data_IF_544770400468
#
_entry.id   IF_544770400468
#
_cell.length_a   1.000
_cell.length_b   1.000
_cell.length_c   1.000
_cell.angle_alpha   90.00
_cell.angle_beta   90.00
_cell.angle_gamma   90.00
#
_symmetry.space_group_name_H-M   'P 1'
#
loop_
_entity.id
_entity.type
_entity.pdbx_description
1 polymer ?
#
# COMPACT_ATOMS: atom_id res chain seq x y z
N UNK A 1 24.42 8.91 -21.63
CA UNK A 1 23.74 9.72 -20.49
C UNK A 1 24.49 11.06 -20.63
N UNK A 2 24.15 11.91 -21.18
CA UNK A 2 25.23 12.99 -21.33
C UNK A 2 24.93 14.50 -20.40
N UNK A 3 23.59 14.21 -19.69
CA UNK A 3 23.09 14.75 -18.61
C UNK A 3 22.30 14.53 -17.37
N UNK A 4 22.17 14.80 -16.65
CA UNK A 4 21.44 14.74 -15.22
C UNK A 4 20.25 14.23 -15.95
N UNK A 5 19.93 14.88 -16.08
CA UNK A 5 18.27 15.25 -16.96
C UNK A 5 17.82 13.97 -17.37
N UNK A 6 19.47 13.26 -18.61
CA UNK A 6 19.06 11.81 -18.96
C UNK A 6 18.45 10.96 -18.27
N UNK A 7 20.11 10.93 -16.77
CA UNK A 7 19.94 9.98 -15.88
C UNK A 7 18.26 9.47 -15.49
N UNK A 8 17.60 11.06 -15.20
CA UNK A 8 16.29 10.86 -14.31
C UNK A 8 15.16 10.30 -15.40
N UNK A 9 14.85 10.60 -16.49
CA UNK A 9 13.89 10.47 -17.83
C UNK A 9 14.31 8.64 -17.86
N UNK A 10 15.42 8.18 -17.62
CA UNK A 10 15.89 6.86 -17.72
C UNK A 10 15.42 6.26 -16.38
N UNK A 11 15.67 6.46 -15.49
CA UNK A 11 14.96 5.90 -14.20
C UNK A 11 13.44 6.29 -13.73
N UNK A 12 13.05 7.23 -14.74
CA UNK A 12 11.58 6.73 -14.71
C UNK A 12 10.91 5.98 -15.55
N UNK A 13 10.96 6.08 -17.01
CA UNK A 13 11.07 5.19 -17.45
C UNK A 13 11.37 3.39 -17.02
N UNK A 14 12.39 3.08 -16.35
CA UNK A 14 12.47 2.08 -16.11
C UNK A 14 11.47 1.78 -14.82
N UNK A 15 11.25 2.71 -14.31
CA UNK A 15 10.35 2.46 -12.96
C UNK A 15 8.89 2.32 -13.10
N UNK A 16 8.50 3.37 -14.53
CA UNK A 16 7.35 3.17 -15.05
C UNK A 16 7.33 1.54 -16.26
N UNK A 17 8.32 0.99 -16.40
CA UNK A 17 8.06 -0.46 -16.77
C UNK A 17 8.14 -1.36 -15.78
N UNK A 18 9.26 -1.40 -14.55
CA UNK A 18 8.65 -2.04 -13.47
C UNK A 18 7.40 -2.06 -12.59
N UNK A 19 6.64 -0.68 -12.49
CA UNK A 19 5.18 -0.54 -12.10
C UNK A 19 4.55 -1.55 -12.85
N UNK A 20 4.76 -1.42 -14.48
CA UNK A 20 4.18 -2.09 -15.59
C UNK A 20 3.62 -3.58 -15.33
N UNK A 21 4.94 -3.87 -14.74
CA UNK A 21 5.10 -5.70 -14.25
C UNK A 21 4.48 -5.67 -13.40
N UNK A 22 4.90 -4.98 -12.10
CA UNK A 22 4.18 -5.39 -11.18
C UNK A 22 2.71 -5.34 -10.60
N UNK A 23 1.93 -4.57 -11.02
CA UNK A 23 0.64 -4.37 -11.35
C UNK A 23 -0.28 -5.35 -11.81
N UNK A 24 -0.28 -5.73 -12.66
CA UNK A 24 -0.76 -7.64 -13.58
C UNK A 24 -0.62 -8.44 -11.77
N UNK A 25 0.80 -8.32 -11.69
CA UNK A 25 0.94 -10.09 -10.67
C UNK A 25 0.19 -9.16 -9.30
N UNK A 26 -0.14 -8.47 -8.84
CA UNK A 26 -0.69 -7.68 -7.66
C UNK A 26 -2.34 -7.90 -8.10
N UNK A 27 -2.67 -7.82 -9.18
CA UNK A 27 -4.40 -8.14 -9.47
C UNK A 27 -4.91 -9.37 -9.71
N UNK A 28 -3.22 -10.48 -10.28
CA UNK A 28 -3.87 -11.60 -9.77
C UNK A 28 -3.42 -12.50 -8.01
N UNK A 29 -3.22 -11.58 -7.61
CA UNK A 29 -3.45 -11.86 -5.78
C UNK A 29 -4.57 -11.80 -5.07
N UNK A 30 -5.23 -11.06 -6.18
CA UNK A 30 -6.61 -10.60 -5.51
C UNK A 30 -7.97 -11.09 -5.73
N UNK A 31 -7.67 -12.09 -7.14
CA UNK A 31 -8.85 -12.22 -7.73
C UNK A 31 -9.29 -13.75 -6.67
N UNK A 32 -10.20 -13.19 -5.46
CA UNK A 32 -10.02 -14.47 -4.63
C UNK A 32 -11.76 -14.76 -4.55
N UNK A 33 -12.11 -16.12 -5.14
CA UNK A 33 -13.25 -16.63 -4.99
C UNK A 33 -13.81 -16.68 -4.08
N UNK A 34 -13.39 -16.74 -2.48
CA UNK A 34 -13.75 -16.88 -1.48
C UNK A 34 -14.71 -15.53 -1.23
N UNK A 35 -14.52 -14.60 -1.33
CA UNK A 35 -15.57 -13.36 -1.29
C UNK A 35 -16.86 -13.94 -1.81
N UNK A 36 -17.04 -14.28 -3.13
CA UNK A 36 -18.47 -14.42 -3.92
C UNK A 36 -18.59 -16.14 -2.95
N UNK A 37 -18.17 -16.50 -2.62
CA UNK A 37 -18.44 -17.87 -1.65
C UNK A 37 -19.36 -17.33 -0.55
N UNK A 38 -18.74 -16.70 -0.05
CA UNK A 38 -18.86 -15.69 1.70
C UNK A 38 -20.20 -15.14 1.12
N UNK A 39 -20.25 -14.28 0.15
CA UNK A 39 -21.75 -13.38 -0.01
C UNK A 39 -22.61 -14.49 -0.18
N UNK A 40 -22.38 -15.48 -0.69
CA UNK A 40 -23.95 -16.10 -1.10
C UNK A 40 -24.16 -17.21 0.31
N UNK A 41 -23.05 -17.68 1.17
CA UNK A 41 -23.47 -17.89 2.24
C UNK A 41 -24.25 -16.50 2.98
N UNK A 42 -23.51 -15.60 3.33
CA UNK A 42 -24.39 -14.87 3.96
C UNK A 42 -25.99 -14.57 4.02
N UNK A 43 -26.14 -14.49 2.20
CA UNK A 43 -27.73 -13.86 1.54
C UNK A 43 -28.65 -15.34 2.26
N UNK A 44 -27.78 -16.85 2.24
CA UNK A 44 -28.47 -17.81 2.38
C UNK A 44 -29.42 -17.89 3.74
N UNK A 45 -28.07 -17.16 4.84
CA UNK A 45 -28.45 -17.67 6.34
C UNK A 45 -29.60 -15.95 6.23
N UNK A 46 -29.32 -14.96 5.29
CA UNK A 46 -30.55 -13.55 5.66
C UNK A 46 -31.49 -13.88 4.99
N UNK A 47 -31.98 -14.63 3.94
CA UNK A 47 -33.32 -14.59 3.68
C UNK A 47 -34.09 -15.64 3.70
N UNK A 48 -35.44 -15.43 3.39
CA UNK A 48 -36.07 -16.68 3.88
C UNK A 48 -36.40 -17.25 2.32
N UNK A 49 -37.77 -18.44 1.92
CA UNK A 49 -38.08 -19.39 0.90
C UNK A 49 -38.78 -17.90 0.10
N UNK A 50 -39.17 -17.07 0.42
CA UNK A 50 -39.91 -16.09 -0.31
C UNK A 50 -38.69 -14.50 -0.83
N UNK A 51 -38.14 -14.89 -0.50
CA UNK A 51 -37.00 -13.54 -0.73
C UNK A 51 -36.75 -12.46 0.04
N UNK A 52 -37.52 -12.76 1.51
CA UNK A 52 -37.66 -11.56 2.49
C UNK A 52 -36.28 -11.52 3.55
N UNK A 53 -36.11 -10.60 3.77
CA UNK A 53 -34.61 -10.40 5.13
C UNK A 53 -35.51 -10.73 6.09
N UNK A 54 -34.96 -11.74 7.23
CA UNK A 54 -34.71 -11.93 8.57
C UNK A 54 -34.14 -11.44 9.37
N UNK A 55 -33.92 -10.07 9.62
CA UNK A 55 -33.36 -9.04 10.68
C UNK A 55 -32.50 -10.16 11.75
N UNK A 56 -33.35 -10.84 12.45
CA UNK A 56 -33.49 -11.13 13.57
C UNK A 56 -32.47 -12.64 13.41
N UNK A 57 -32.41 -12.98 12.19
CA UNK A 57 -31.13 -13.69 11.87
C UNK A 57 -29.59 -13.75 11.58
N UNK A 58 -29.58 -12.49 11.26
CA UNK A 58 -28.49 -11.37 10.74
C UNK A 58 -28.04 -11.26 12.43
N UNK A 59 -28.80 -10.58 13.26
CA UNK A 59 -28.41 -10.14 14.25
C UNK A 59 -28.26 -10.91 15.16
N UNK A 60 -28.42 -12.37 14.90
CA UNK A 60 -27.85 -13.64 16.21
C UNK A 60 -26.62 -13.65 16.08
N UNK A 61 -26.32 -13.97 17.36
CA UNK A 61 -24.70 -14.12 17.61
C UNK A 61 -24.20 -15.49 16.27
N UNK A 62 -22.87 -15.57 16.52
CA UNK A 62 -22.57 -16.19 15.75
C UNK A 62 -21.99 -17.94 16.74
N UNK A 63 -21.85 -18.77 15.61
CA UNK A 63 -21.78 -20.09 17.03
C UNK A 63 -20.45 -20.22 17.12
N UNK A 64 -19.82 -20.90 18.29
CA UNK A 64 -18.97 -20.87 18.70
C UNK A 64 -17.98 -21.46 17.35
N UNK A 65 -18.09 -22.66 16.71
CA UNK A 65 -17.33 -22.81 15.71
C UNK A 65 -16.87 -21.76 14.96
N UNK A 66 -17.46 -20.67 14.10
CA UNK A 66 -16.77 -19.61 13.55
C UNK A 66 -16.17 -18.99 14.73
N UNK A 67 -16.45 -18.46 15.66
CA UNK A 67 -15.99 -17.97 16.53
C UNK A 67 -14.17 -17.97 17.15
N UNK A 68 -14.33 -19.68 17.16
CA UNK A 68 -12.98 -20.06 17.45
C UNK A 68 -12.15 -19.89 16.04
N UNK A 69 -12.88 -20.11 14.47
CA UNK A 69 -11.75 -19.85 13.38
C UNK A 69 -11.57 -18.36 12.84
N UNK A 70 -12.58 -17.59 13.53
CA UNK A 70 -11.99 -16.23 13.38
C UNK A 70 -10.90 -15.99 14.35
N UNK A 71 -10.81 -16.45 15.28
CA UNK A 71 -9.71 -15.87 16.70
C UNK A 71 -8.52 -16.51 16.10
N UNK A 72 -8.43 -17.99 15.36
CA UNK A 72 -7.26 -18.53 14.95
C UNK A 72 -7.12 -17.65 13.38
N UNK A 73 -7.87 -17.40 12.79
CA UNK A 73 -7.63 -16.31 11.79
C UNK A 73 -6.68 -15.26 12.10
N UNK A 74 -7.28 -14.72 12.95
CA UNK A 74 -6.36 -13.85 13.77
C UNK A 74 -5.34 -13.51 14.01
N UNK A 75 -5.17 -14.61 15.27
CA UNK A 75 -4.01 -15.20 15.83
C UNK A 75 -2.49 -15.54 14.60
N UNK A 76 -3.05 -16.23 13.68
CA UNK A 76 -2.37 -16.80 12.29
C UNK A 76 -1.59 -15.29 11.92
N UNK A 77 -2.40 -14.11 11.47
CA UNK A 77 -2.00 -12.96 11.26
C UNK A 77 -1.27 -12.05 12.57
N UNK A 78 -1.76 -12.43 13.62
CA UNK A 78 -0.52 -11.47 14.47
C UNK A 78 0.95 -12.30 14.81
N UNK A 79 0.59 -13.41 14.52
CA UNK A 79 1.50 -14.03 14.61
C UNK A 79 3.09 -13.82 13.34
N UNK A 80 2.16 -13.23 12.40
CA UNK A 80 3.13 -12.66 11.43
C UNK A 80 2.94 -11.52 10.85
N UNK A 81 2.72 -10.41 11.60
CA UNK A 81 2.79 -9.06 12.04
C UNK A 81 3.68 -8.35 12.30
N UNK A 82 4.65 -7.49 12.36
CA UNK A 82 5.80 -7.13 12.94
C UNK A 82 5.32 -5.91 13.72
N UNK A 83 5.72 -6.23 14.98
CA UNK A 83 5.62 -5.27 16.68
C UNK A 83 5.05 -3.90 16.07
N UNK A 84 5.71 -3.38 15.53
CA UNK A 84 4.96 -1.79 15.28
C UNK A 84 3.56 -1.20 14.59
N UNK A 85 3.15 -2.80 12.93
CA UNK A 85 2.08 -2.60 12.18
C UNK A 85 1.25 -3.81 13.46
N UNK A 86 1.44 -4.41 14.63
CA UNK A 86 0.58 -5.18 15.49
C UNK A 86 0.34 -3.83 16.60
N UNK A 87 0.98 -2.79 16.49
CA UNK A 87 0.40 -2.37 17.68
C UNK A 87 -0.91 -0.77 16.59
N UNK A 88 -0.76 -1.23 15.87
CA UNK A 88 -1.80 -0.40 14.69
C UNK A 88 -3.18 -1.09 14.50
N UNK A 89 -2.71 -2.01 14.11
CA UNK A 89 -3.93 -3.26 14.01
C UNK A 89 -4.77 -3.48 15.36
N UNK A 90 -3.69 -3.58 16.14
CA UNK A 90 -4.87 -3.72 17.54
C UNK A 90 -5.55 -2.90 17.81
N UNK A 91 -5.62 -1.57 17.56
CA UNK A 91 -6.22 -0.79 17.72
C UNK A 91 -8.05 -0.64 16.89
N UNK A 92 -7.91 -1.31 15.95
CA UNK A 92 -9.25 -1.45 14.66
C UNK A 92 -9.77 -2.66 15.15
N UNK A 93 -9.33 -4.12 15.98
CA UNK A 93 -9.66 -5.39 15.84
C UNK A 93 -10.35 -5.78 17.67
N UNK A 94 -11.41 -6.30 17.53
CA UNK A 94 -11.17 -7.06 19.10
C UNK A 94 -10.16 -8.50 18.91
N UNK A 95 -9.41 -8.47 19.63
CA UNK A 95 -8.22 -9.21 20.12
C UNK A 95 -8.46 -10.51 21.36
N UNK A 96 -9.44 -10.96 21.66
CA UNK A 96 -10.00 -11.72 22.74
C UNK A 96 -11.20 -12.74 22.32
N UNK A 97 -11.20 -14.02 22.59
CA UNK A 97 -12.52 -14.55 22.41
C UNK A 97 -13.53 -14.34 22.16
N UNK A 98 -13.95 -13.70 23.69
CA UNK A 98 -14.69 -13.19 24.24
C UNK A 98 -15.36 -12.19 23.32
N UNK A 99 -14.76 -11.29 22.41
CA UNK A 99 -14.80 -10.31 21.52
C UNK A 99 -15.77 -11.10 20.53
N UNK A 100 -15.18 -12.10 20.24
CA UNK A 100 -15.96 -12.57 18.76
C UNK A 100 -17.15 -13.65 19.50
N UNK A 101 -17.20 -14.26 20.80
CA UNK A 101 -18.36 -14.84 20.93
C UNK A 101 -18.96 -13.47 21.27
N UNK A 102 -19.50 -12.28 20.83
CA UNK A 102 -20.21 -11.01 21.11
C UNK A 102 -20.75 -10.97 19.83
N UNK A 103 -20.25 -11.07 18.83
CA UNK A 103 -20.15 -10.58 16.98
C UNK A 103 -21.63 -11.20 17.14
N UNK A 104 -22.52 -10.34 16.55
CA UNK A 104 -23.02 -11.19 14.87
C UNK A 104 -22.76 -11.38 13.83
N UNK A 105 -23.80 -11.91 13.30
CA UNK A 105 -23.31 -12.47 11.86
C UNK A 105 -22.89 -11.47 11.08
N UNK A 106 -23.52 -10.00 11.19
CA UNK A 106 -23.00 -9.00 10.41
C UNK A 106 -21.80 -8.31 10.86
N UNK A 107 -21.02 -8.38 12.09
CA UNK A 107 -20.32 -7.62 12.41
C UNK A 107 -18.90 -9.08 12.22
N UNK A 108 -19.32 -9.71 12.15
CA UNK A 108 -18.54 -11.20 11.32
C UNK A 108 -18.36 -10.92 10.32
N UNK A 109 -19.12 -10.68 9.45
CA UNK A 109 -18.40 -9.86 7.85
C UNK A 109 -17.54 -9.48 8.13
N UNK A 110 -17.85 -8.29 8.73
CA UNK A 110 -17.15 -6.84 8.71
C UNK A 110 -15.45 -7.68 8.83
N UNK A 111 -15.43 -8.35 10.03
CA UNK A 111 -14.82 -9.05 10.28
C UNK A 111 -13.38 -10.13 9.53
N UNK A 112 -13.99 -10.76 8.92
CA UNK A 112 -13.77 -11.54 7.82
C UNK A 112 -12.83 -10.99 6.54
N UNK A 113 -14.29 -10.03 6.08
CA UNK A 113 -13.24 -9.26 5.01
C UNK A 113 -12.17 -8.46 5.36
N UNK A 114 -12.11 -7.93 6.66
CA UNK A 114 -11.22 -6.67 7.09
C UNK A 114 -9.75 -7.76 7.76
N UNK A 115 -9.73 -9.17 7.34
CA UNK A 115 -9.05 -10.05 8.13
C UNK A 115 -8.28 -11.09 7.14
N UNK A 116 -8.92 -11.41 5.78
CA UNK A 116 -8.86 -11.71 4.43
C UNK A 116 -8.04 -10.72 3.48
N UNK A 117 -8.31 -9.00 3.81
CA UNK A 117 -7.97 -7.80 2.99
C UNK A 117 -6.28 -7.63 3.65
N UNK A 118 -6.25 -7.97 4.54
CA UNK A 118 -5.14 -8.02 5.93
C UNK A 118 -4.12 -8.70 5.60
N UNK A 119 -4.13 -10.19 5.27
CA UNK A 119 -3.55 -11.50 4.53
C UNK A 119 -3.06 -11.52 3.96
N UNK A 120 -4.01 -10.92 2.63
CA UNK A 120 -3.67 -10.31 0.82
C UNK A 120 -2.34 -9.56 1.34
N UNK A 121 -2.89 -8.54 1.61
CA UNK A 121 -1.69 -7.48 2.28
C UNK A 121 -0.15 -8.00 2.06
N UNK A 122 -0.12 -8.65 3.41
CA UNK A 122 1.08 -9.17 3.62
C UNK A 122 1.38 -9.88 2.53
N UNK A 123 1.14 -10.79 1.70
CA UNK A 123 1.28 -10.92 0.58
C UNK A 123 1.73 -10.53 -0.47
N UNK A 124 0.76 -8.85 -0.45
CA UNK A 124 1.45 -8.07 -1.37
C UNK A 124 2.68 -7.17 -1.26
N UNK A 125 2.67 -6.95 0.27
CA UNK A 125 3.99 -6.44 0.43
C UNK A 125 5.17 -7.38 0.59
N UNK A 126 5.22 -8.49 0.30
CA UNK A 126 6.32 -9.46 0.31
C UNK A 126 6.83 -9.30 -1.53
N UNK A 127 5.85 -9.05 -2.07
CA UNK A 127 5.53 -8.98 -4.00
C UNK A 127 6.65 -7.62 -3.88
N UNK A 128 5.75 -6.57 -3.44
CA UNK A 128 6.09 -5.12 -3.74
C UNK A 128 7.69 -5.00 -3.20
N UNK A 129 8.02 -5.35 -1.53
CA UNK A 129 9.26 -5.42 -1.25
C UNK A 129 10.08 -6.32 -2.45
N UNK A 130 10.57 -7.35 -2.78
CA UNK A 130 10.94 -8.35 -3.75
C UNK A 130 11.50 -7.30 -5.05
N UNK A 131 10.29 -6.62 -5.23
CA UNK A 131 10.41 -5.96 -7.29
C UNK A 131 11.24 -4.71 -6.69
N UNK A 132 10.91 -3.89 -5.28
CA UNK A 132 12.04 -2.54 -4.92
C UNK A 132 13.63 -3.11 -5.07
N UNK A 133 13.84 -4.53 -4.21
CA UNK A 133 15.02 -4.27 -3.80
C UNK A 133 15.46 -4.75 -5.78
N UNK A 134 15.17 -5.43 -6.19
CA UNK A 134 15.35 -5.77 -7.62
C UNK A 134 15.88 -4.01 -8.36
N UNK A 135 14.68 -3.34 -8.48
CA UNK A 135 14.82 -1.57 -8.29
C UNK A 135 15.51 -0.84 -7.94
N UNK A 136 16.26 -1.05 -6.54
CA UNK A 136 17.26 -0.62 -5.98
C UNK A 136 18.41 -1.21 -6.29
N UNK A 137 18.82 -2.27 -6.94
CA UNK A 137 20.14 -2.90 -7.68
C UNK A 137 20.06 -2.09 -8.88
N UNK A 138 18.92 -1.91 -9.72
CA UNK A 138 19.12 -1.25 -11.10
C UNK A 138 19.29 0.29 -10.96
N UNK A 139 18.64 1.05 -10.04
CA UNK A 139 19.07 2.79 -9.54
C UNK A 139 20.13 2.80 -9.55
N UNK A 140 20.56 1.58 -8.55
CA UNK A 140 22.51 2.08 -7.82
C UNK A 140 23.36 1.81 -9.18
N UNK A 141 23.25 0.77 -9.81
CA UNK A 141 24.06 0.43 -11.36
C UNK A 141 23.93 1.56 -12.25
N UNK A 142 22.54 2.27 -12.54
CA UNK A 142 22.78 3.27 -13.48
C UNK A 142 23.32 4.98 -12.72
N UNK A 143 23.06 5.19 -11.69
CA UNK A 143 23.72 6.11 -11.03
C UNK A 143 25.35 5.95 -10.62
N UNK A 144 25.70 5.00 -10.81
CA UNK A 144 27.28 4.78 -10.41
C UNK A 144 28.06 4.97 -12.00
N UNK A 145 27.26 4.50 -12.82
CA UNK A 145 27.45 4.28 -14.41
C UNK A 145 28.03 5.92 -14.42
N UNK A 146 26.45 6.76 -14.44
CA UNK A 146 26.35 8.35 -14.55
C UNK A 146 27.74 8.62 -13.68
N UNK A 147 27.73 8.77 -12.63
CA UNK A 147 28.54 9.68 -11.78
C UNK A 147 29.91 8.92 -11.92
N UNK A 148 30.19 7.81 -12.55
CA UNK A 148 31.76 7.36 -12.71
C UNK A 148 32.61 6.49 -11.21
N UNK A 149 31.21 5.97 -10.72
CA UNK A 149 31.63 6.32 -9.24
C UNK A 149 31.40 4.47 -8.63
N UNK A 150 33.00 4.08 -7.50
CA UNK A 150 32.48 2.21 -7.95
C UNK A 150 32.74 2.43 -6.53
N UNK A 151 31.07 2.04 -5.85
CA UNK A 151 30.83 1.64 -4.74
C UNK A 151 31.24 0.29 -4.45
N UNK A 152 31.63 0.02 -2.63
CA UNK A 152 32.47 -1.08 -1.91
C UNK A 152 31.33 -1.96 -1.59
N UNK A 153 29.93 -1.26 -1.45
CA UNK A 153 28.71 -1.94 -0.95
C UNK A 153 27.86 -1.71 -1.02
N UNK A 154 27.08 -3.19 -1.20
CA UNK A 154 25.75 -3.28 -1.90
C UNK A 154 24.33 -2.43 -0.91
N UNK A 155 23.52 -1.65 -1.82
CA UNK A 155 23.01 -0.58 -0.71
C UNK A 155 21.54 -1.30 0.05
N UNK A 156 21.36 -1.46 1.06
CA UNK A 156 20.37 -1.97 1.16
C UNK A 156 18.77 -0.94 2.01
N UNK A 157 18.25 -0.86 1.44
CA UNK A 157 17.14 0.08 1.32
C UNK A 157 16.07 -0.78 2.77
N UNK A 158 15.64 0.32 3.38
CA UNK A 158 14.18 0.37 4.23
C UNK A 158 13.41 0.67 3.56
N UNK A 159 12.48 -0.39 3.61
CA UNK A 159 11.03 0.03 3.11
C UNK A 159 10.00 0.07 4.41
N UNK A 160 9.29 1.26 4.07
CA UNK A 160 8.28 2.16 5.00
C UNK A 160 7.11 1.53 5.05
N UNK A 161 6.57 0.96 3.72
CA UNK A 161 5.25 1.36 3.19
C UNK A 161 4.57 0.55 4.03
N UNK A 162 4.85 -0.59 4.66
CA UNK A 162 3.59 -1.70 4.44
C UNK A 162 3.08 -1.23 5.71
N UNK A 163 3.01 -0.72 7.53
CA UNK A 163 1.86 -0.13 7.87
C UNK A 163 0.89 0.90 7.34
N UNK A 164 1.40 1.43 5.94
CA UNK A 164 0.46 2.10 5.30
C UNK A 164 -0.41 1.30 4.33
N UNK A 165 0.14 0.16 3.69
CA UNK A 165 -0.40 -0.82 2.97
C UNK A 165 -1.73 -1.67 3.72
N UNK A 166 -1.01 -1.99 4.98
CA UNK A 166 -2.21 -2.56 6.06
C UNK A 166 -2.97 -2.32 6.69
N UNK A 167 -2.74 -0.71 7.20
CA UNK A 167 -3.77 -0.29 7.56
C UNK A 167 -4.87 0.38 6.48
N UNK A 168 -4.55 0.91 5.36
CA UNK A 168 -5.58 0.91 4.07
C UNK A 168 -6.19 -0.97 3.69
N UNK A 169 -5.96 -1.76 3.60
CA UNK A 169 -6.64 -3.03 3.52
C UNK A 169 -7.54 -3.50 4.25
N UNK A 170 -7.02 -3.12 5.71
CA UNK A 170 -7.40 -3.36 6.58
C UNK A 170 -9.21 -2.76 6.76
N UNK A 171 -8.88 -1.14 6.54
CA UNK A 171 -9.98 -0.46 6.46
C UNK A 171 -10.85 -0.43 5.08
N UNK A 172 -10.38 -1.01 3.73
CA UNK A 172 -11.07 -1.41 2.76
C UNK A 172 -12.10 -2.85 2.69
N UNK A 173 -11.48 -3.69 3.39
CA UNK A 173 -11.81 -4.48 3.92
C UNK A 173 -13.04 -4.69 5.07
N UNK A 174 -13.19 -3.97 5.89
CA UNK A 174 -13.58 -3.51 6.86
C UNK A 174 -15.30 -2.43 6.29
N UNK A 175 -15.03 -1.70 5.57
CA UNK A 175 -16.23 -0.87 4.76
C UNK A 175 -16.89 -1.73 3.45
N UNK A 176 -15.92 -2.79 2.98
CA UNK A 176 -16.28 -3.57 2.11
C UNK A 176 -17.69 -4.93 2.65
N UNK A 177 -17.02 -4.99 3.93
CA UNK A 177 -18.03 -6.11 4.69
C UNK A 177 -19.15 -5.13 5.20
N UNK A 178 -19.36 -3.86 5.69
CA UNK A 178 -20.21 -2.85 6.31
C UNK A 178 -20.88 -2.66 4.77
N UNK A 179 -20.71 -2.60 3.59
CA UNK A 179 -21.51 -2.57 2.78
C UNK A 179 -22.37 -3.42 2.32
N UNK A 180 -21.72 -4.63 1.98
CA UNK A 180 -22.45 -6.22 1.88
C UNK A 180 -23.42 -6.12 3.12
N UNK A 181 -23.25 -5.99 4.70
CA UNK A 181 -24.47 -6.14 5.34
C UNK A 181 -25.54 -4.95 4.68
N UNK A 182 -25.34 -3.89 4.59
CA UNK A 182 -26.00 -2.80 4.36
C UNK A 182 -26.84 -3.43 2.88
N UNK A 183 -26.71 -4.23 1.90
CA UNK A 183 -27.41 -4.74 0.75
C UNK A 183 -27.92 -5.78 1.11
N UNK A 184 -27.05 -6.72 1.87
CA UNK A 184 -28.69 -7.79 2.41
C UNK A 184 -29.49 -6.86 3.13
N UNK A 185 -29.30 -6.16 4.17
CA UNK A 185 -30.33 -5.48 4.90
C UNK A 185 -31.57 -4.81 3.95
N UNK A 186 -30.72 -4.37 2.91
CA UNK A 186 -32.05 -3.56 1.45
C UNK A 186 -32.52 -4.99 0.50
N UNK A 187 -32.56 -6.17 0.74
CA UNK A 187 -32.68 -6.85 0.43
C UNK A 187 -32.03 -7.28 -1.17
N UNK A 188 -31.35 -6.56 -1.11
CA UNK A 188 -30.37 -6.67 -2.90
C UNK A 188 -30.42 -7.48 -3.60
N UNK A 189 -30.49 -8.00 -4.82
CA UNK A 189 -29.96 -9.64 -5.37
C UNK A 189 -28.86 -9.67 -5.02
N UNK A 190 -28.31 -11.42 -5.00
CA UNK A 190 -27.13 -11.23 -4.40
C UNK A 190 -25.87 -11.27 -5.47
N UNK A 191 -26.10 -11.66 -6.96
CA UNK A 191 -25.44 -11.21 -7.97
C UNK A 191 -25.12 -9.89 -7.97
N UNK A 192 -26.40 -8.82 -7.56
CA UNK A 192 -25.35 -6.92 -7.40
C UNK A 192 -25.22 -6.99 -6.51
N UNK A 193 -25.21 -7.41 -5.24
CA UNK A 193 -24.28 -7.53 -4.37
C UNK A 193 -22.96 -7.67 -4.35
N UNK A 194 -22.60 -8.84 -5.16
CA UNK A 194 -21.71 -9.63 -5.45
C UNK A 194 -20.95 -8.43 -6.69
N UNK A 195 -21.54 -8.16 -7.31
CA UNK A 195 -20.96 -7.43 -8.73
C UNK A 195 -20.68 -6.09 -7.72
N UNK A 196 -21.20 -5.41 -6.83
CA UNK A 196 -21.12 -4.05 -6.23
C UNK A 196 -19.88 -4.05 -5.39
N UNK A 197 -20.14 -4.88 -4.90
CA UNK A 197 -18.70 -5.21 -3.71
C UNK A 197 -17.60 -5.63 -4.71
N UNK A 198 -17.72 -6.10 -5.68
CA UNK A 198 -16.44 -6.92 -6.17
C UNK A 198 -15.62 -4.85 -7.15
N UNK A 199 -16.52 -4.64 -7.76
CA UNK A 199 -16.47 -3.04 -8.12
C UNK A 199 -15.80 -2.04 -7.21
N UNK A 200 -16.37 -2.18 -6.18
CA UNK A 200 -15.39 -0.89 -4.77
C UNK A 200 -14.36 -1.42 -4.90
N UNK A 201 -13.96 -3.03 -4.71
CA UNK A 201 -12.37 -3.73 -3.78
C UNK A 201 -11.80 -3.48 -5.28
N UNK A 202 -11.79 -3.58 -6.54
CA UNK A 202 -11.40 -3.24 -7.69
C UNK A 202 -10.52 -1.85 -7.56
N UNK A 203 -11.70 -0.87 -7.39
CA UNK A 203 -11.55 0.65 -7.37
C UNK A 203 -10.79 0.55 -6.45
N UNK A 204 -10.53 0.05 -4.99
CA UNK A 204 -9.84 0.69 -3.74
C UNK A 204 -8.66 0.35 -3.98
N UNK A 205 -8.28 -1.05 -4.34
CA UNK A 205 -7.04 -2.05 -4.44
C UNK A 205 -6.29 -1.42 -5.62
N UNK A 206 -6.92 -0.82 -6.63
CA UNK A 206 -6.19 0.33 -7.66
C UNK A 206 -5.22 1.44 -6.76
N UNK A 207 -6.51 2.03 -6.30
CA UNK A 207 -5.64 3.38 -5.58
C UNK A 207 -4.78 3.22 -4.51
N UNK A 208 -4.79 1.81 -3.27
CA UNK A 208 -4.02 1.69 -2.66
C UNK A 208 -2.59 1.65 -3.35
N UNK A 209 -2.57 0.29 -4.53
CA UNK A 209 -1.32 -0.25 -4.84
C UNK A 209 -0.68 1.00 -5.78
N UNK A 210 -1.49 1.99 -6.72
CA UNK A 210 -0.60 2.72 -7.23
C UNK A 210 -0.14 3.47 -6.82
N UNK A 211 -0.53 4.26 -5.59
CA UNK A 211 -0.26 5.05 -4.65
C UNK A 211 1.25 4.60 -4.01
N UNK A 212 0.97 2.95 -3.45
CA UNK A 212 2.48 2.91 -2.38
C UNK A 212 3.31 2.73 -3.64
N UNK A 213 2.95 2.09 -4.89
CA UNK A 213 4.21 1.37 -6.02
C UNK A 213 4.77 2.94 -6.31
N UNK A 214 3.77 4.09 -6.63
CA UNK A 214 4.43 4.96 -7.15
C UNK A 214 5.44 5.64 -5.87
N UNK A 215 4.80 5.79 -4.80
CA UNK A 215 5.62 6.22 -3.71
C UNK A 215 6.64 5.87 -3.09
N UNK A 216 6.52 4.63 -3.01
CA UNK A 216 7.81 3.94 -2.74
C UNK A 216 8.94 3.81 -3.80
N UNK A 217 8.62 3.68 -5.35
CA UNK A 217 9.45 3.95 -6.39
C UNK A 217 9.99 5.17 -6.44
N UNK A 218 9.96 6.33 -6.21
CA UNK A 218 10.77 7.07 -5.78
C UNK A 218 11.04 7.50 -4.64
N UNK A 219 10.38 6.69 -3.39
CA UNK A 219 11.87 6.78 -2.19
C UNK A 219 12.49 5.96 -2.47
N UNK A 220 12.86 4.72 -2.89
CA UNK A 220 14.02 3.82 -3.96
C UNK A 220 15.24 4.86 -4.38
N UNK A 221 14.47 5.29 -5.08
CA UNK A 221 15.11 6.01 -6.24
C UNK A 221 15.92 6.83 -5.57
N UNK A 222 15.84 8.00 -4.89
CA UNK A 222 16.13 8.76 -4.12
C UNK A 222 17.27 8.33 -3.40
N UNK A 223 16.53 7.39 -1.93
CA UNK A 223 17.59 7.03 -0.86
C UNK A 223 18.64 6.07 -1.42
N UNK A 224 18.57 5.38 -2.69
CA UNK A 224 19.70 4.70 -3.56
C UNK A 224 20.98 5.81 -3.66
N UNK A 225 20.13 6.49 -4.67
CA UNK A 225 20.53 7.36 -5.64
C UNK A 225 21.80 8.18 -4.36
N UNK A 226 21.17 9.03 -3.14
CA UNK A 226 21.70 9.94 -2.16
C UNK A 226 22.88 8.52 -1.61
N UNK A 227 23.09 7.78 -1.67
CA UNK A 227 23.92 6.76 -0.68
C UNK A 227 24.70 6.50 -1.89
N UNK A 228 24.45 6.26 -3.20
CA UNK A 228 25.96 6.34 -3.61
C UNK A 228 26.81 7.52 -4.10
N UNK A 229 26.17 8.79 -3.89
CA UNK A 229 26.75 10.48 -4.03
C UNK A 229 27.15 10.84 -2.97
N UNK A 230 26.69 10.19 -1.70
CA UNK A 230 26.42 11.32 -0.50
C UNK A 230 28.36 11.49 -0.16
N UNK A 231 29.40 10.75 -0.67
CA UNK A 231 31.00 10.83 -0.31
C UNK A 231 31.51 12.00 -1.33
N UNK A 232 30.49 12.35 -2.37
CA UNK A 232 30.82 13.19 -3.45
C UNK A 232 30.14 14.39 -3.70
N UNK A 233 29.20 14.50 -3.24
CA UNK A 233 28.15 15.44 -3.20
C UNK A 233 27.93 16.39 -1.61
N UNK A 234 27.91 18.08 -1.85
CA UNK A 234 27.86 18.20 -0.39
C UNK A 234 26.20 18.80 -0.27
N UNK A 235 25.50 19.12 -1.13
CA UNK A 235 24.05 19.20 -1.41
C UNK A 235 23.15 19.03 -1.85
N UNK A 236 22.01 18.91 -1.71
CA UNK A 236 20.81 18.59 -3.36
C UNK A 236 19.66 20.26 -2.82
N UNK A 237 19.01 20.07 -3.65
CA UNK A 237 18.00 20.62 -4.29
C UNK A 237 16.41 19.69 -4.57
N UNK A 238 15.26 19.91 -4.74
CA UNK A 238 14.45 20.00 -5.21
C UNK A 238 13.82 19.98 -6.71
N UNK A 239 13.42 19.19 -7.53
CA UNK A 239 13.13 19.74 -8.96
C UNK A 239 11.81 19.27 -9.12
N UNK A 240 10.81 20.06 -9.62
CA UNK A 240 9.43 19.54 -9.35
C UNK A 240 9.06 19.50 -11.40
N UNK A 241 8.23 18.03 -11.81
CA UNK A 241 8.07 17.61 -12.90
C UNK A 241 7.30 19.55 -13.25
N UNK A 242 7.34 19.81 -14.47
CA UNK A 242 6.75 20.99 -14.85
C UNK A 242 5.61 21.00 -16.13
N UNK A 243 4.70 20.01 -15.03
CA UNK A 243 3.57 19.48 -16.17
C UNK A 243 2.18 20.27 -15.98
N UNK A 244 2.31 21.22 -14.82
CA UNK A 244 0.97 21.50 -14.45
C UNK A 244 0.36 20.75 -13.49
N UNK A 245 0.63 20.02 -12.95
CA UNK A 245 0.15 18.42 -11.92
C UNK A 245 0.96 19.00 -10.71
N UNK A 246 1.86 19.41 -10.76
CA UNK A 246 2.77 19.79 -9.73
C UNK A 246 1.83 20.47 -8.40
N UNK A 247 1.80 20.17 -7.28
CA UNK A 247 0.86 20.74 -6.14
C UNK A 247 1.85 22.35 -5.88
N UNK A 248 1.10 23.04 -5.49
CA UNK A 248 1.71 24.50 -4.98
C UNK A 248 2.98 23.91 -3.64
N UNK A 249 2.79 23.38 -2.39
CA UNK A 249 3.74 22.68 -1.54
C UNK A 249 4.96 22.40 -2.06
N UNK A 250 4.93 21.98 -3.12
CA UNK A 250 6.40 21.04 -3.66
C UNK A 250 7.03 22.20 -4.56
N UNK A 251 5.98 23.12 -5.81
CA UNK A 251 6.95 24.51 -6.09
C UNK A 251 7.26 25.18 -4.89
N UNK A 252 7.01 25.26 -3.71
CA UNK A 252 7.23 26.57 -2.78
C UNK A 252 8.58 25.92 -2.01
N UNK A 253 8.56 23.96 -2.08
CA UNK A 253 9.97 23.80 -1.35
C UNK A 253 10.82 24.09 -2.58
N UNK A 254 10.53 23.26 -4.11
CA UNK A 254 11.71 24.02 -5.31
C UNK A 254 12.33 25.21 -5.09
N UNK A 255 11.26 26.24 -4.88
CA UNK A 255 11.73 27.34 -4.89
C UNK A 255 12.82 27.79 -3.42
N UNK A 256 12.10 27.50 -2.48
CA UNK A 256 13.41 27.43 -1.65
C UNK A 256 14.41 26.85 -1.32
N UNK A 257 14.72 25.38 -1.45
CA UNK A 257 15.98 24.61 -1.60
C UNK A 257 16.44 25.40 -3.10
N UNK A 258 16.26 25.88 -4.24
CA UNK A 258 16.45 26.21 -5.37
C UNK A 258 18.04 27.37 -4.99
N UNK A 259 17.11 28.33 -3.85
CA UNK A 259 18.22 29.36 -3.37
C UNK A 259 18.92 29.12 -2.14
N UNK A 260 18.23 27.84 -1.33
CA UNK A 260 18.87 27.30 -0.67
C UNK A 260 19.17 26.01 -0.45
N UNK A 261 19.88 25.17 -1.03
CA UNK A 261 20.04 23.92 -1.31
C UNK A 261 20.13 22.96 -0.10
N UNK A 262 19.80 21.89 0.09
CA UNK A 262 20.03 21.32 1.56
C UNK A 262 21.01 20.67 1.53
N UNK A 263 22.26 20.39 2.83
CA UNK A 263 22.93 19.82 2.98
C UNK A 263 22.66 18.22 2.93
N UNK A 264 23.55 17.41 2.25
CA UNK A 264 23.10 16.33 2.36
C UNK A 264 23.43 15.28 3.43
N UNK A 265 23.96 15.76 4.64
CA UNK A 265 23.84 15.08 5.52
C UNK A 265 22.51 15.37 6.10
N UNK A 266 21.65 16.10 6.29
CA UNK A 266 20.14 16.65 5.97
C UNK A 266 19.19 15.70 5.25
N UNK A 267 19.46 14.85 4.55
CA UNK A 267 18.37 14.08 3.88
C UNK A 267 17.62 13.24 4.30
N UNK A 268 17.11 13.88 4.69
CA UNK A 268 14.97 12.92 5.26
C UNK A 268 13.48 13.11 4.30
N UNK A 269 13.61 12.07 3.73
CA UNK A 269 12.66 11.47 3.05
C UNK A 269 11.36 12.03 3.05
N UNK A 270 10.45 12.82 2.84
CA UNK A 270 9.02 13.26 3.36
C UNK A 270 9.01 14.55 4.11
N UNK A 271 10.51 14.80 4.55
CA UNK A 271 10.70 16.21 5.15
C UNK A 271 11.75 16.80 4.31
N UNK A 272 12.54 16.53 4.09
CA UNK A 272 13.58 17.39 3.32
C UNK A 272 13.48 17.00 1.87
N UNK A 273 13.64 16.09 1.52
CA UNK A 273 13.79 15.59 0.18
C UNK A 273 12.23 14.85 -0.14
N UNK A 274 11.93 14.63 -1.45
CA UNK A 274 11.10 13.82 -1.71
C UNK A 274 10.74 12.62 -1.73
N UNK A 275 9.64 11.51 -1.74
CA UNK A 275 8.39 12.03 -1.70
C UNK A 275 7.64 12.94 -0.95
N UNK A 276 7.25 13.76 -1.07
CA UNK A 276 6.66 14.76 0.34
C UNK A 276 4.84 14.56 0.55
N UNK A 277 4.25 13.56 -0.05
CA UNK A 277 3.16 13.77 -0.23
C UNK A 277 2.77 12.28 -0.91
N UNK A 278 1.65 11.49 -1.15
CA UNK A 278 1.31 10.32 -2.17
C UNK A 278 1.09 11.23 -3.40
N UNK A 279 1.69 9.83 -4.30
CA UNK A 279 1.92 11.03 -5.60
C UNK A 279 2.73 11.64 -5.85
N UNK A 280 3.87 12.50 -4.92
CA UNK A 280 4.75 12.97 -5.18
C UNK A 280 5.67 12.73 -6.62
N UNK A 281 5.73 13.94 -7.23
CA UNK A 281 6.57 13.37 -8.82
C UNK A 281 8.17 14.96 -8.44
N UNK A 282 7.99 15.24 -7.73
CA UNK A 282 9.62 15.88 -7.33
C UNK A 282 10.43 14.62 -7.58
N UNK A 283 12.00 14.89 -7.68
CA UNK A 283 13.03 14.28 -7.46
C UNK A 283 14.08 15.41 -6.78
N UNK A 284 15.45 14.60 -6.64
CA UNK A 284 16.61 15.55 -6.19
C UNK A 284 17.36 16.05 -6.82
N UNK A 285 17.85 16.65 -7.32
CA UNK A 285 19.54 17.24 -8.21
C UNK A 285 20.20 17.74 -7.52
N UNK A 286 21.38 17.16 -6.89
CA UNK A 286 22.62 17.15 -6.22
C UNK A 286 23.69 18.31 -6.98
N UNK A 287 23.77 18.81 -5.99
CA UNK A 287 25.01 20.42 -5.80
C UNK A 287 26.35 20.15 -5.45
N UNK A 288 27.19 20.89 -6.14
CA UNK A 288 28.65 21.07 -5.67
C UNK A 288 29.14 19.53 -5.69
N UNK A 289 29.23 18.36 -6.67
CA UNK A 289 29.62 17.53 -7.29
C UNK A 289 31.44 17.73 -7.05
N UNK A 290 31.95 16.76 -6.02
CA UNK A 290 33.17 16.91 -6.08
C UNK A 290 34.04 16.15 -6.64
N UNK A 291 35.02 16.46 -7.46
CA UNK A 291 35.54 15.54 -8.82
C UNK A 291 36.64 14.93 -8.18
#
# INVERSE_FOLDING_TARGET
>A
MKSFLDLERALFEQLADMENKLLPKLTELRADPIIASFVHELYSYAMDKDGNVKYSRLLQKIDRTTANALQNMQQELLEELADDVYAEVRGEYPLSVTAFDQLNRIDAVKAIYGMTDLKMAMREAKLIREHFDVWADTVFAMVETFYGIKSLSKISVQHNFEPQLYHQRLTAGLEAGKRLSLDVLRAMPVERAVEDITRYMEKKDKQVTDRIVFTEGTTVTEEVSVEVVKTRVKAFHTVSVKDGKTCADCKAIEAEQAANPVPIENYAPGVTAPPFHPYCRCWIDFVEVVR
#
